data_IF_013423475776
#
_entry.id   IF_013423475776
#
_cell.length_a   1.000
_cell.length_b   1.000
_cell.length_c   1.000
_cell.angle_alpha   90.00
_cell.angle_beta   90.00
_cell.angle_gamma   90.00
#
_symmetry.space_group_name_H-M   'P 1'
#
loop_
_entity.id
_entity.type
_entity.pdbx_description
1 polymer ?
#
# COMPACT_ATOMS: atom_id res chain seq x y z
N UNK A 1 -52.97 56.93 -2.20
CA UNK A 1 -52.15 57.84 -2.17
C UNK A 1 -50.70 56.81 -1.42
N UNK A 2 -49.80 55.39 -2.01
CA UNK A 2 -48.45 55.50 -1.28
C UNK A 2 -48.47 54.97 0.23
N UNK A 3 -48.62 53.24 -0.02
CA UNK A 3 -48.33 52.75 0.84
C UNK A 3 -46.36 52.88 1.81
N UNK A 4 -46.53 52.34 2.81
CA UNK A 4 -45.32 52.62 3.90
C UNK A 4 -44.32 51.79 3.22
N UNK A 5 -43.23 51.74 3.83
CA UNK A 5 -41.68 50.75 3.65
C UNK A 5 -40.93 51.18 4.37
N UNK A 6 -40.85 50.66 5.62
CA UNK A 6 -39.49 51.19 6.65
C UNK A 6 -38.44 50.13 6.02
N UNK A 7 -37.28 50.01 5.93
CA UNK A 7 -36.30 49.14 5.78
C UNK A 7 -35.68 49.84 7.35
N UNK A 8 -35.73 48.42 8.19
CA UNK A 8 -34.57 47.90 9.17
C UNK A 8 -33.19 47.44 9.09
N UNK A 9 -32.98 47.49 8.85
CA UNK A 9 -30.93 46.66 8.92
C UNK A 9 -30.65 46.47 9.76
N UNK A 10 -30.71 45.10 9.63
CA UNK A 10 -29.59 44.50 10.57
C UNK A 10 -27.76 43.84 10.49
N UNK A 11 -27.35 44.17 12.01
CA UNK A 11 -25.68 43.70 11.05
C UNK A 11 -25.62 42.53 11.52
N UNK A 12 -25.05 41.70 10.68
CA UNK A 12 -24.51 40.18 10.82
C UNK A 12 -23.17 40.23 11.21
N UNK A 13 -22.83 40.20 12.78
CA UNK A 13 -21.36 39.83 13.36
C UNK A 13 -20.99 38.63 12.48
N UNK A 14 -20.31 38.67 12.13
CA UNK A 14 -19.69 37.55 11.61
C UNK A 14 -18.36 36.61 12.39
N UNK A 15 -18.92 35.19 13.46
CA UNK A 15 -17.97 34.43 13.71
C UNK A 15 -17.22 33.58 13.26
N UNK A 16 -15.96 33.89 13.02
CA UNK A 16 -14.83 33.29 12.31
C UNK A 16 -14.47 31.89 13.28
N UNK A 17 -14.99 30.78 13.03
CA UNK A 17 -15.11 29.67 13.64
C UNK A 17 -13.92 28.98 12.81
N UNK A 18 -12.79 29.37 13.97
CA UNK A 18 -11.19 28.44 13.22
C UNK A 18 -11.45 26.41 13.38
N UNK A 19 -11.96 26.40 12.36
CA UNK A 19 -11.82 24.27 12.02
C UNK A 19 -10.63 24.12 12.63
N UNK A 20 -10.70 23.76 13.73
CA UNK A 20 -9.32 22.95 14.11
C UNK A 20 -9.23 22.19 12.72
N UNK A 21 -7.89 21.29 12.62
CA UNK A 21 -7.52 20.51 11.69
C UNK A 21 -8.12 19.02 12.39
N UNK A 22 -9.09 18.35 12.23
CA UNK A 22 -9.40 16.39 12.53
C UNK A 22 -8.05 15.82 12.37
N UNK A 23 -7.79 15.27 13.88
CA UNK A 23 -7.20 14.66 13.83
C UNK A 23 -7.12 13.46 12.61
N UNK A 24 -6.05 13.61 11.82
CA UNK A 24 -5.95 12.39 11.45
C UNK A 24 -6.06 10.98 11.63
N UNK A 25 -7.42 10.41 11.21
CA UNK A 25 -7.31 8.92 11.59
C UNK A 25 -6.21 8.36 12.10
N UNK A 26 -6.23 7.25 13.46
CA UNK A 26 -4.75 6.98 13.46
C UNK A 26 -4.58 5.50 12.83
N UNK A 27 -4.05 6.22 12.00
CA UNK A 27 -3.77 4.89 10.74
C UNK A 27 -3.43 3.36 11.63
N UNK A 28 -3.87 2.47 11.11
CA UNK A 28 -3.92 1.50 11.52
C UNK A 28 -2.12 0.80 12.11
N UNK A 29 -2.62 -0.18 13.05
CA UNK A 29 -1.35 -1.57 13.26
C UNK A 29 -1.38 -2.60 12.74
N UNK A 30 -0.99 -3.14 11.46
CA UNK A 30 -1.00 -4.43 11.10
C UNK A 30 -0.43 -4.82 11.78
N UNK A 31 -1.03 -6.58 11.74
CA UNK A 31 -0.32 -7.94 12.24
C UNK A 31 -0.26 -8.95 11.18
N UNK A 32 0.58 -9.37 10.85
CA UNK A 32 1.07 -10.32 10.11
C UNK A 32 1.50 -11.58 10.67
N UNK A 33 1.12 -12.78 9.93
CA UNK A 33 2.04 -14.08 10.55
C UNK A 33 2.51 -15.00 9.34
N UNK A 34 4.01 -15.02 9.69
CA UNK A 34 5.23 -15.24 8.97
C UNK A 34 5.53 -16.57 9.34
N UNK A 35 5.54 -17.91 9.04
CA UNK A 35 6.87 -18.76 9.74
C UNK A 35 8.06 -18.77 9.21
N UNK A 36 8.99 -18.56 10.14
CA UNK A 36 10.14 -18.45 10.13
C UNK A 36 11.17 -19.68 11.01
N UNK A 37 12.09 -19.77 10.14
CA UNK A 37 12.68 -21.48 10.66
C UNK A 37 13.88 -20.71 11.65
N UNK A 38 13.57 -21.45 12.71
CA UNK A 38 14.41 -21.35 14.09
C UNK A 38 15.61 -22.33 13.99
N UNK A 39 16.73 -22.05 13.74
CA UNK A 39 18.08 -22.31 13.91
C UNK A 39 18.42 -23.13 14.29
N UNK A 40 17.78 -23.36 16.45
CA UNK A 40 18.19 -24.06 16.94
C UNK A 40 17.50 -25.33 17.08
N UNK A 41 16.54 -25.69 16.30
CA UNK A 41 15.54 -26.95 16.37
C UNK A 41 15.25 -27.42 15.09
N UNK A 42 15.81 -26.47 14.07
CA UNK A 42 15.27 -26.77 13.00
C UNK A 42 13.66 -26.72 12.26
N UNK A 43 13.08 -25.89 13.27
CA UNK A 43 11.12 -26.33 12.80
C UNK A 43 10.88 -24.84 12.76
N UNK A 44 9.92 -24.85 11.50
CA UNK A 44 9.08 -23.57 11.33
C UNK A 44 8.27 -22.95 12.45
N UNK A 45 8.44 -21.71 12.84
CA UNK A 45 7.77 -21.43 13.90
C UNK A 45 6.77 -19.97 13.32
N UNK A 46 5.24 -19.89 13.87
CA UNK A 46 5.07 -18.54 13.33
C UNK A 46 5.81 -17.24 14.58
N UNK A 47 5.89 -16.46 13.95
CA UNK A 47 5.91 -15.25 13.88
C UNK A 47 4.82 -14.08 13.71
N UNK A 48 4.73 -13.46 15.06
CA UNK A 48 4.19 -12.23 14.39
C UNK A 48 4.73 -10.96 14.11
N UNK A 49 4.24 -10.30 13.38
CA UNK A 49 5.09 -9.36 12.80
C UNK A 49 3.82 -7.37 12.99
N UNK A 50 4.54 -7.01 13.50
CA UNK A 50 3.22 -5.68 13.54
C UNK A 50 4.39 -4.50 12.86
N UNK A 51 3.36 -3.93 11.92
CA UNK A 51 3.51 -3.00 11.14
C UNK A 51 2.74 -1.85 11.20
N UNK A 52 3.03 -0.51 11.32
CA UNK A 52 2.67 0.50 11.24
C UNK A 52 2.37 1.10 9.83
N UNK A 53 0.82 1.36 9.35
CA UNK A 53 0.61 1.47 7.85
C UNK A 53 1.27 3.44 7.69
N UNK A 54 1.04 3.78 8.63
CA UNK A 54 1.95 5.30 8.47
C UNK A 54 3.21 5.32 7.75
N UNK A 55 3.78 4.20 8.53
CA UNK A 55 5.07 3.65 7.80
C UNK A 55 5.14 3.02 6.19
N UNK A 56 4.79 1.78 6.66
CA UNK A 56 4.47 1.49 4.89
C UNK A 56 3.92 2.21 4.11
N UNK A 57 3.25 3.10 4.37
CA UNK A 57 2.56 4.23 2.99
C UNK A 57 4.32 4.93 3.05
N UNK A 58 4.60 5.79 3.90
CA UNK A 58 5.96 6.62 3.90
C UNK A 58 6.79 5.54 2.45
N UNK A 59 7.20 4.04 3.44
CA UNK A 59 7.81 3.53 2.14
C UNK A 59 8.00 3.45 0.70
N UNK A 60 6.22 3.56 0.41
CA UNK A 60 5.51 3.32 -0.63
C UNK A 60 5.95 5.08 -1.11
N UNK A 61 5.74 6.11 -0.53
CA UNK A 61 5.80 7.40 -1.37
C UNK A 61 7.47 7.80 -1.65
N UNK A 62 8.53 7.05 -0.71
CA UNK A 62 10.14 6.97 -0.62
C UNK A 62 10.28 6.39 -2.12
N UNK A 63 9.67 5.21 -2.90
CA UNK A 63 9.98 4.46 -3.29
C UNK A 63 9.95 5.24 -4.91
N UNK A 64 11.22 4.52 -5.77
CA UNK A 64 10.50 4.93 -7.22
C UNK A 64 9.54 4.51 -8.42
N UNK A 65 8.79 5.17 -8.84
CA UNK A 65 7.50 4.58 -9.52
C UNK A 65 8.11 4.19 -10.64
N UNK A 66 8.69 2.38 -10.63
CA UNK A 66 9.08 1.94 -11.98
C UNK A 66 8.62 0.47 -11.31
N UNK A 67 8.23 -0.18 -12.71
CA UNK A 67 8.54 -1.98 -12.31
C UNK A 67 9.83 -2.42 -12.61
N UNK A 68 10.64 -3.19 -11.47
CA UNK A 68 11.12 -3.83 -11.28
C UNK A 68 12.94 -3.11 -11.83
N UNK A 69 12.95 -1.91 -12.04
CA UNK A 69 13.78 -1.16 -13.03
C UNK A 69 15.15 -1.07 -11.79
N UNK A 70 14.74 -1.42 -10.90
CA UNK A 70 16.07 -0.50 -9.96
C UNK A 70 17.20 -1.92 -9.77
N UNK A 71 18.06 -1.79 -8.76
CA UNK A 71 19.12 -2.44 -8.77
C UNK A 71 18.80 -3.99 -7.82
N UNK A 72 18.02 -3.71 -6.66
CA UNK A 72 17.07 -4.68 -5.86
C UNK A 72 16.00 -5.70 -6.70
N UNK A 73 15.92 -5.23 -7.70
CA UNK A 73 14.04 -5.46 -8.65
C UNK A 73 12.94 -5.13 -7.62
N UNK A 74 13.27 -4.35 -6.94
CA UNK A 74 12.16 -3.45 -6.20
C UNK A 74 11.91 -2.11 -5.89
N UNK A 75 10.74 -1.48 -6.16
CA UNK A 75 9.43 -2.07 -6.31
C UNK A 75 8.87 -2.72 -7.78
N UNK A 76 8.58 -3.70 -7.80
CA UNK A 76 7.41 -4.65 -9.01
C UNK A 76 6.44 -5.39 -9.02
N UNK A 77 5.81 -5.17 -10.07
CA UNK A 77 4.62 -5.20 -10.21
C UNK A 77 4.09 -7.12 -9.30
N UNK A 78 3.42 -6.37 -8.67
CA UNK A 78 2.33 -7.30 -8.15
C UNK A 78 0.98 -7.70 -8.73
N UNK A 79 0.99 -8.91 -9.81
CA UNK A 79 -0.04 -9.49 -10.28
C UNK A 79 -1.60 -9.72 -9.80
N UNK A 80 -1.51 -9.68 -7.97
CA UNK A 80 -2.40 -10.86 -7.47
C UNK A 80 -3.20 -11.70 -8.55
N UNK A 81 -2.21 -12.80 -8.81
CA UNK A 81 -3.16 -13.78 -9.55
C UNK A 81 -3.67 -13.30 -11.10
N UNK A 82 -3.51 -12.32 -11.49
CA UNK A 82 -3.70 -11.62 -13.14
C UNK A 82 -2.84 -12.07 -13.84
N UNK A 83 -3.08 -11.81 -15.59
CA UNK A 83 -2.47 -11.61 -16.21
C UNK A 83 -2.12 -10.41 -16.37
N UNK A 84 -1.23 -9.44 -17.37
CA UNK A 84 -1.19 -8.09 -17.98
C UNK A 84 -2.12 -7.47 -19.02
N UNK A 85 -3.27 -8.57 -18.98
CA UNK A 85 -4.72 -8.24 -20.07
C UNK A 85 -5.59 -8.34 -18.32
N UNK A 86 -5.79 -8.31 -17.65
CA UNK A 86 -6.62 -8.60 -16.81
C UNK A 86 -7.48 -9.90 -16.69
N UNK A 87 -6.54 -10.87 -17.43
CA UNK A 87 -7.62 -12.16 -16.95
C UNK A 87 -7.08 -12.28 -15.75
N UNK A 88 -7.95 -12.99 -14.97
CA UNK A 88 -7.66 -14.19 -13.89
C UNK A 88 -6.91 -15.03 -14.56
N UNK A 89 -5.65 -15.62 -13.73
CA UNK A 89 -4.74 -17.05 -14.17
C UNK A 89 -5.67 -18.09 -13.50
N UNK A 90 -6.08 -18.95 -14.44
CA UNK A 90 -6.24 -20.19 -13.87
C UNK A 90 -5.84 -20.51 -12.58
N UNK A 91 -6.78 -21.44 -11.63
CA UNK A 91 -6.26 -21.42 -10.84
C UNK A 91 -5.65 -20.36 -8.97
N UNK A 92 -5.50 -19.13 -9.92
CA UNK A 92 -5.30 -18.13 -8.56
C UNK A 92 -6.52 -17.47 -8.35
N UNK A 93 -6.62 -17.03 -6.92
CA UNK A 93 -7.37 -16.81 -6.07
C UNK A 93 -7.08 -14.55 -5.26
N UNK A 94 -7.53 -13.91 -6.08
CA UNK A 94 -6.58 -12.70 -5.67
C UNK A 94 -7.02 -11.97 -4.31
N UNK A 95 -6.10 -11.20 -3.56
CA UNK A 95 -6.44 -10.65 -2.32
C UNK A 95 -7.34 -9.51 -2.57
N UNK A 96 -8.27 -9.30 -1.72
CA UNK A 96 -9.55 -8.23 -1.86
C UNK A 96 -8.52 -7.90 -0.72
N UNK A 97 -8.49 -6.28 -0.88
CA UNK A 97 -7.97 -5.11 -0.80
C UNK A 97 -9.22 -4.16 0.00
N UNK A 98 -10.15 -4.27 -0.07
CA UNK A 98 -11.56 -3.60 -0.13
C UNK A 98 -11.56 -2.10 -0.98
N UNK A 99 -10.76 -1.72 -1.51
CA UNK A 99 -10.57 -0.35 -2.47
C UNK A 99 -11.00 -0.85 -3.87
N UNK A 100 -11.45 -0.04 -4.57
CA UNK A 100 -12.00 -0.58 -5.92
C UNK A 100 -10.79 -0.24 -6.83
N UNK A 101 -9.75 0.88 -6.33
CA UNK A 101 -8.42 1.19 -7.41
C UNK A 101 -7.29 -0.05 -6.97
N UNK A 102 -8.02 -0.90 -5.85
CA UNK A 102 -6.41 -2.17 -5.94
C UNK A 102 -7.50 -3.30 -6.06
N UNK A 103 -8.84 -3.66 -5.93
CA UNK A 103 -9.26 -4.92 -6.43
C UNK A 103 -9.48 -4.68 -7.72
N UNK A 104 -9.55 -3.87 -8.55
CA UNK A 104 -9.31 -4.04 -10.35
C UNK A 104 -8.70 -5.00 -10.77
N UNK A 105 -8.91 -5.73 -12.04
CA UNK A 105 -7.89 -6.21 -12.98
C UNK A 105 -7.10 -5.14 -13.19
N UNK A 106 -5.88 -5.58 -13.39
CA UNK A 106 -4.41 -4.65 -14.01
C UNK A 106 -4.75 -4.62 -15.46
N UNK A 107 -4.28 -3.61 -15.87
CA UNK A 107 -3.75 -3.20 -17.64
C UNK A 107 -1.54 -3.23 -16.92
N UNK A 108 -1.24 -4.05 -17.61
CA UNK A 108 0.45 -4.28 -17.36
C UNK A 108 0.89 -4.36 -18.65
N UNK A 109 1.22 -3.76 -19.47
CA UNK A 109 2.41 -3.59 -20.88
C UNK A 109 3.70 -4.29 -20.01
N UNK A 110 4.22 -5.32 -21.38
CA UNK A 110 5.53 -5.61 -21.39
C UNK A 110 6.50 -5.01 -20.52
N UNK A 111 6.38 -4.06 -19.89
CA UNK A 111 7.91 -3.06 -19.48
C UNK A 111 7.08 -2.07 -18.47
N UNK A 112 5.67 -2.34 -18.01
CA UNK A 112 4.87 -1.42 -16.87
C UNK A 112 5.14 0.00 -17.29
N UNK A 113 5.17 0.52 -18.20
CA UNK A 113 5.50 1.82 -18.89
C UNK A 113 4.15 2.39 -19.89
N UNK A 114 3.40 1.22 -20.15
CA UNK A 114 1.77 1.90 -20.95
C UNK A 114 1.18 3.08 -20.31
N UNK A 115 0.96 4.04 -21.35
CA UNK A 115 0.08 5.18 -21.18
C UNK A 115 -1.06 5.35 -20.29
N UNK A 116 -1.67 3.96 -20.23
CA UNK A 116 -3.00 3.51 -19.79
C UNK A 116 -2.87 2.26 -18.80
N UNK A 117 -1.27 2.07 -18.52
CA UNK A 117 -1.16 1.02 -17.55
C UNK A 117 -1.42 1.39 -16.29
N UNK A 118 -1.98 0.38 -15.31
CA UNK A 118 -2.53 0.62 -14.13
C UNK A 118 -2.64 -0.64 -13.90
N UNK A 119 -1.72 -1.34 -12.15
CA UNK A 119 -1.49 -2.32 -11.78
C UNK A 119 -1.07 -2.37 -10.64
N UNK A 120 -1.25 -3.15 -9.55
CA UNK A 120 -0.31 -2.98 -7.98
C UNK A 120 0.91 -3.18 -8.16
N UNK A 121 2.05 -2.42 -7.42
CA UNK A 121 3.60 -2.98 -7.02
C UNK A 121 3.21 -3.23 -5.79
N UNK A 122 4.58 -3.76 -5.59
CA UNK A 122 4.83 -4.35 -4.31
C UNK A 122 6.15 -3.65 -3.67
N UNK A 123 6.27 -3.77 -2.04
CA UNK A 123 7.10 -2.50 -1.93
C UNK A 123 7.95 -3.44 -0.57
N UNK A 124 9.35 -3.63 -0.22
CA UNK A 124 9.33 -4.41 1.49
C UNK A 124 9.37 -3.03 2.18
N UNK A 125 8.19 -3.88 3.31
CA UNK A 125 7.91 -3.13 4.24
C UNK A 125 8.38 -3.62 5.54
N UNK A 126 9.20 -2.64 6.48
CA UNK A 126 9.43 -3.74 8.12
C UNK A 126 8.92 -3.14 9.50
N UNK A 127 9.13 -4.00 10.04
CA UNK A 127 8.56 -3.31 11.53
C UNK A 127 8.93 -2.21 11.90
N UNK A 128 10.09 -1.80 11.97
CA UNK A 128 10.73 -0.47 12.03
C UNK A 128 10.32 0.83 11.45
N UNK A 129 10.01 0.12 9.88
CA UNK A 129 9.74 1.20 9.15
C UNK A 129 10.46 1.83 8.33
N UNK A 130 12.34 1.36 8.10
CA UNK A 130 13.19 1.62 7.38
C UNK A 130 12.78 1.92 6.18
N UNK A 131 13.46 2.87 5.21
CA UNK A 131 12.82 2.87 4.11
C UNK A 131 14.35 1.70 2.83
N UNK A 132 13.64 0.69 2.34
CA UNK A 132 14.56 -0.33 1.95
C UNK A 132 15.33 0.32 0.76
N UNK A 133 16.35 -0.51 0.76
CA UNK A 133 17.53 0.06 -0.72
C UNK A 133 17.42 -0.40 -1.52
N UNK A 134 16.43 -0.09 -2.60
CA UNK A 134 16.29 -0.24 -3.88
C UNK A 134 17.13 -0.30 -4.73
N UNK A 135 18.42 0.41 -4.44
CA UNK A 135 19.26 0.35 -5.42
C UNK A 135 20.30 -0.46 -5.33
N UNK A 136 20.34 -1.56 -3.97
CA UNK A 136 21.04 -2.24 -3.79
C UNK A 136 21.04 -3.55 -4.56
N UNK A 137 22.46 -4.36 -5.24
CA UNK A 137 22.46 -5.16 -6.31
C UNK A 137 23.37 -6.25 -5.70
N UNK A 138 24.46 -6.24 -5.15
CA UNK A 138 24.78 -7.56 -4.58
C UNK A 138 25.63 -6.87 -3.50
N UNK A 139 25.38 -7.01 -2.37
CA UNK A 139 24.59 -7.96 -1.99
C UNK A 139 23.36 -7.18 -1.62
N UNK A 140 22.20 -7.61 -2.22
CA UNK A 140 20.33 -6.92 -1.90
C UNK A 140 20.22 -6.64 -1.09
N UNK A 141 19.75 -5.57 0.04
CA UNK A 141 19.23 -5.77 1.58
C UNK A 141 18.09 -7.03 1.21
N UNK A 142 17.92 -7.60 2.56
CA UNK A 142 16.95 -8.70 2.61
C UNK A 142 15.56 -8.31 2.82
N UNK A 143 14.66 -8.18 1.46
CA UNK A 143 13.43 -7.82 1.60
C UNK A 143 12.22 -8.07 3.13
N UNK A 144 12.87 -9.37 3.69
CA UNK A 144 12.35 -10.11 4.50
C UNK A 144 10.73 -10.25 4.14
N UNK A 145 9.89 -10.71 4.85
CA UNK A 145 8.79 -11.21 4.40
C UNK A 145 7.60 -10.26 3.77
N UNK A 146 7.64 -9.41 4.36
CA UNK A 146 6.53 -8.25 4.07
C UNK A 146 6.32 -7.19 2.87
N UNK A 147 5.39 -7.26 2.67
CA UNK A 147 5.10 -5.86 1.05
C UNK A 147 4.21 -5.10 1.56
N UNK A 148 4.13 -4.02 1.23
CA UNK A 148 2.92 -2.91 0.97
C UNK A 148 3.03 -2.63 -0.17
N UNK A 149 1.57 -2.95 -0.26
CA UNK A 149 1.07 -2.92 -1.90
C UNK A 149 0.03 -1.45 -2.03
N UNK A 150 0.97 -0.90 -3.53
CA UNK A 150 0.31 0.22 -3.45
C UNK A 150 -0.23 0.27 -4.94
N UNK A 151 -1.32 1.28 -5.47
CA UNK A 151 -1.52 1.51 -6.80
C UNK A 151 -0.18 1.97 -7.76
N UNK A 152 0.00 1.46 -8.90
CA UNK A 152 0.15 2.08 -9.86
C UNK A 152 -0.46 2.54 -11.06
N UNK A 153 -0.40 4.15 -11.65
CA UNK A 153 0.58 4.97 -11.25
C UNK A 153 0.73 5.91 -9.50
N UNK A 154 -0.31 6.25 -9.11
CA UNK A 154 -0.92 7.16 -8.39
C UNK A 154 -0.94 6.73 -6.78
N UNK A 155 0.15 5.86 -6.54
CA UNK A 155 0.97 5.03 -5.04
C UNK A 155 -0.72 5.44 -3.97
N UNK A 156 -1.99 4.64 -4.62
CA UNK A 156 -3.34 4.75 -3.57
C UNK A 156 -2.45 3.64 -2.54
N UNK A 157 -2.12 3.60 -1.31
CA UNK A 157 -2.03 2.28 -0.50
C UNK A 157 -3.60 1.48 -0.78
N UNK A 158 -3.19 0.52 -0.26
CA UNK A 158 -3.91 -1.15 -0.71
C UNK A 158 -4.05 -1.84 0.58
N UNK A 159 -2.68 -2.27 0.89
CA UNK A 159 -2.27 -3.04 2.26
C UNK A 159 -1.46 -3.13 3.08
N UNK A 160 -0.87 -4.08 3.56
CA UNK A 160 0.46 -5.11 3.87
C UNK A 160 -0.37 -6.18 3.28
N UNK A 161 0.91 -7.06 2.76
CA UNK A 161 0.65 -8.05 2.71
C UNK A 161 1.63 -9.16 3.32
N UNK A 162 2.22 -10.25 3.62
CA UNK A 162 3.27 -10.95 3.96
C UNK A 162 3.56 -12.68 2.88
N UNK A 163 4.79 -13.12 3.11
CA UNK A 163 4.72 -14.37 2.54
C UNK A 163 4.69 -15.32 3.86
N UNK A 164 3.48 -16.35 3.85
CA UNK A 164 3.44 -17.39 4.42
C UNK A 164 4.42 -18.10 5.28
N UNK A 165 5.19 -18.27 4.24
CA UNK A 165 6.86 -19.12 5.19
C UNK A 165 8.13 -18.24 4.90
N UNK A 166 9.28 -18.06 5.18
CA UNK A 166 10.51 -17.32 5.17
C UNK A 166 9.95 -16.09 4.43
N UNK A 167 10.68 -15.55 3.02
CA UNK A 167 10.43 -14.24 2.45
C UNK A 167 10.07 -14.53 1.52
N UNK A 168 9.24 -15.68 0.80
CA UNK A 168 8.96 -16.37 -0.97
C UNK A 168 7.81 -17.26 -0.40
N UNK A 169 7.65 -17.39 -1.66
CA UNK A 169 5.77 -18.15 -1.87
C UNK A 169 4.68 -16.95 -1.53
N UNK A 170 3.87 -17.91 -1.29
CA UNK A 170 2.05 -17.61 -1.21
C UNK A 170 1.94 -16.21 -0.36
N UNK A 171 2.03 -15.00 -0.67
CA UNK A 171 1.25 -14.01 -0.14
C UNK A 171 0.71 -14.12 0.58
N UNK A 172 -0.44 -13.36 1.61
CA UNK A 172 -1.44 -13.70 2.32
C UNK A 172 -1.68 -11.48 3.20
N UNK A 173 -2.54 -11.24 2.77
CA UNK A 173 -3.25 -10.13 3.31
C UNK A 173 -3.25 -10.06 4.70
N UNK A 174 -2.23 -9.17 5.71
CA UNK A 174 -2.18 -9.16 6.90
C UNK A 174 -3.17 -8.59 7.96
N UNK A 175 -3.65 -8.62 8.86
CA UNK A 175 -4.69 -7.92 9.41
C UNK A 175 -4.81 -6.83 10.11
N UNK A 176 -5.65 -5.99 10.07
CA UNK A 176 -5.70 -3.99 10.96
C UNK A 176 -6.79 -4.24 12.06
#
# INVERSE_FOLDING_TARGET
>A
MVAIKNLFLLAATAVSVLAAPSPLDARATWTCINQQLNPKTNKWEDKRLLYSQAKAESNSHHAPLSDGKTGSSYPHWFTNGYDGNGKLIKGRTPIKFGKADCDRPPKHSQNGMGKDDHYLLEFPTFPDGHDYKFDSKKPKEDPGPARVIYTYPNKVFCGIVAHQRGNQGDLRLCSH
#
